data_IF_764053172782
#
_entry.id   IF_764053172782
#
_cell.length_a   1.000
_cell.length_b   1.000
_cell.length_c   1.000
_cell.angle_alpha   90.00
_cell.angle_beta   90.00
_cell.angle_gamma   90.00
#
_symmetry.space_group_name_H-M   'P 1'
#
loop_
_entity.id
_entity.type
_entity.pdbx_description
1 polymer ?
#
# COMPACT_ATOMS: atom_id res chain seq x y z
N UNK A 1 -0.05 7.09 50.04
CA UNK A 1 -0.36 7.37 48.96
C UNK A 1 -0.19 7.30 47.78
N UNK A 2 1.00 7.33 47.70
CA UNK A 2 1.86 7.27 46.28
C UNK A 2 1.60 5.76 45.55
N UNK A 3 1.67 4.62 45.73
CA UNK A 3 1.36 3.57 45.43
C UNK A 3 -0.12 2.87 44.55
N UNK A 4 -0.93 4.07 45.37
CA UNK A 4 -2.52 3.85 45.06
C UNK A 4 -2.41 4.30 43.56
N UNK A 5 -1.72 5.77 43.21
CA UNK A 5 -1.47 6.24 42.23
C UNK A 5 -1.00 5.54 41.09
N UNK A 6 -0.21 4.87 41.41
CA UNK A 6 1.17 4.38 40.80
C UNK A 6 0.03 2.85 40.00
N UNK A 7 -0.79 2.00 40.71
CA UNK A 7 -1.14 1.20 40.47
C UNK A 7 -2.56 1.66 39.60
N UNK A 8 -3.28 2.62 39.96
CA UNK A 8 -4.52 3.51 39.22
C UNK A 8 -3.96 3.91 37.52
N UNK A 9 -2.78 4.39 37.70
CA UNK A 9 -1.59 4.61 36.17
C UNK A 9 -1.57 3.51 35.41
N UNK A 10 -1.06 2.25 35.88
CA UNK A 10 -0.62 1.41 35.52
C UNK A 10 -1.68 0.67 34.92
N UNK A 11 -3.66 0.25 35.45
CA UNK A 11 -4.11 0.18 34.93
C UNK A 11 -5.30 0.79 33.80
N UNK A 12 -4.68 1.79 33.58
CA UNK A 12 -5.11 2.85 32.32
C UNK A 12 -4.38 2.70 31.39
N UNK A 13 -2.91 2.14 31.21
CA UNK A 13 -2.27 1.64 30.31
C UNK A 13 -2.84 0.43 29.56
N UNK A 14 -2.95 -0.34 30.25
CA UNK A 14 -3.84 -1.69 29.84
C UNK A 14 -4.84 -1.61 28.87
N UNK A 15 -5.71 -0.89 29.40
CA UNK A 15 -7.04 -0.37 28.56
C UNK A 15 -6.70 0.23 27.08
N UNK A 16 -5.53 0.83 27.00
CA UNK A 16 -5.58 1.47 25.39
C UNK A 16 -4.57 0.38 24.40
N UNK A 17 -4.68 -0.79 24.83
CA UNK A 17 -3.56 -2.01 24.47
C UNK A 17 -4.76 -2.56 23.52
N UNK A 18 -5.79 -2.59 23.80
CA UNK A 18 -6.44 -3.43 22.62
C UNK A 18 -6.75 -2.38 21.05
N UNK A 19 -5.69 -2.44 20.46
CA UNK A 19 -6.71 -1.79 18.74
C UNK A 19 -5.24 -3.01 18.18
N UNK A 20 -5.19 -3.96 17.69
CA UNK A 20 -4.74 -4.18 16.36
C UNK A 20 -5.57 -5.71 16.40
N UNK A 21 -6.91 -5.61 15.76
CA UNK A 21 -7.51 -6.79 14.50
C UNK A 21 -5.98 -7.64 14.29
N UNK A 22 -5.59 -8.92 14.54
CA UNK A 22 -4.56 -9.72 14.01
C UNK A 22 -5.69 -10.41 12.92
N UNK A 23 -5.79 -10.07 11.39
CA UNK A 23 -6.00 -10.45 10.77
C UNK A 23 -5.11 -11.73 10.63
N UNK A 24 -5.62 -12.84 10.75
CA UNK A 24 -5.27 -14.12 10.55
C UNK A 24 -6.14 -14.15 9.04
N UNK A 25 -5.15 -13.90 8.16
CA UNK A 25 -5.44 -14.19 6.62
C UNK A 25 -3.68 -14.63 6.51
N UNK A 26 -4.18 -16.47 6.44
CA UNK A 26 -3.24 -17.07 5.28
C UNK A 26 -3.28 -16.35 3.79
N UNK A 27 -2.34 -15.39 3.75
CA UNK A 27 -1.48 -14.57 2.62
C UNK A 27 -1.65 -15.15 1.24
N UNK A 28 -2.54 -15.96 0.96
CA UNK A 28 -2.57 -16.29 -0.33
C UNK A 28 -2.84 -15.41 -1.37
N UNK A 29 -1.50 -14.67 -1.80
CA UNK A 29 -1.51 -14.05 -2.60
C UNK A 29 -2.93 -14.49 -3.44
N UNK A 30 -3.25 -13.30 -4.13
CA UNK A 30 -4.31 -13.28 -5.16
C UNK A 30 -3.17 -13.51 -6.58
N UNK A 31 -3.36 -14.62 -7.31
CA UNK A 31 -1.73 -14.79 -8.03
C UNK A 31 -1.73 -13.62 -9.23
N UNK A 32 -3.14 -12.50 -9.22
CA UNK A 32 -3.47 -12.05 -10.53
C UNK A 32 -2.40 -10.58 -10.30
N UNK A 33 -2.16 -10.43 -8.85
CA UNK A 33 -1.48 -9.04 -8.61
C UNK A 33 -0.16 -8.90 -8.68
N UNK A 34 0.38 -8.23 -9.61
CA UNK A 34 1.72 -8.02 -10.02
C UNK A 34 2.48 -7.63 -9.48
N UNK A 35 4.14 -8.77 -9.01
CA UNK A 35 4.51 -8.12 -7.74
C UNK A 35 5.47 -6.90 -7.97
N UNK A 36 5.96 -6.01 -7.51
CA UNK A 36 6.81 -4.80 -8.24
C UNK A 36 7.89 -4.75 -6.55
N UNK A 37 8.60 -6.09 -6.80
CA UNK A 37 9.69 -6.07 -6.18
C UNK A 37 10.92 -4.88 -5.74
N UNK A 38 10.88 -4.17 -7.11
CA UNK A 38 11.74 -3.08 -7.72
C UNK A 38 11.25 -2.04 -7.22
N UNK A 39 10.22 -1.87 -6.33
CA UNK A 39 9.75 -0.29 -6.24
C UNK A 39 9.21 0.76 -7.40
N UNK A 40 9.26 0.00 -8.85
CA UNK A 40 9.14 1.36 -9.79
C UNK A 40 7.91 2.15 -9.23
N UNK A 41 8.05 3.32 -9.61
CA UNK A 41 6.84 3.89 -9.77
C UNK A 41 5.79 4.12 -11.04
N UNK A 42 6.82 3.45 -12.25
CA UNK A 42 5.72 2.74 -13.56
C UNK A 42 6.00 1.43 -13.25
N UNK A 43 4.74 0.89 -13.74
CA UNK A 43 5.03 -0.55 -13.99
C UNK A 43 3.84 -1.10 -14.98
N UNK A 44 4.86 -0.55 -16.60
CA UNK A 44 3.56 -0.93 -17.80
C UNK A 44 3.22 -2.72 -17.88
N UNK A 45 2.55 -2.95 -17.65
CA UNK A 45 2.35 -4.52 -18.08
C UNK A 45 1.22 -4.47 -19.51
N UNK A 46 0.65 -3.31 -19.51
CA UNK A 46 -0.19 -3.55 -21.09
C UNK A 46 1.02 -2.40 -22.30
N UNK A 47 2.06 -2.42 -22.03
CA UNK A 47 3.09 -1.50 -23.19
C UNK A 47 2.47 -0.41 -23.59
N UNK A 48 1.94 0.21 -22.94
CA UNK A 48 1.44 1.54 -23.50
C UNK A 48 2.28 2.81 -23.01
N UNK A 49 3.54 2.28 -23.25
CA UNK A 49 4.46 3.94 -23.32
C UNK A 49 5.73 3.24 -23.70
N UNK A 50 6.21 3.86 -24.33
CA UNK A 50 7.16 3.78 -24.92
C UNK A 50 8.66 4.04 -23.51
N UNK A 51 9.81 3.24 -23.79
CA UNK A 51 11.00 3.59 -22.30
C UNK A 51 10.91 4.95 -21.76
N UNK A 52 10.64 5.63 -22.83
CA UNK A 52 11.24 7.14 -22.92
C UNK A 52 10.25 7.89 -22.61
N UNK A 53 8.90 7.70 -22.37
CA UNK A 53 7.48 8.38 -21.99
C UNK A 53 7.17 7.40 -20.63
N UNK A 54 7.96 6.23 -19.93
CA UNK A 54 7.64 5.70 -18.87
C UNK A 54 8.80 6.35 -18.06
N UNK A 55 10.20 6.39 -18.36
CA UNK A 55 11.03 7.29 -17.14
C UNK A 55 11.05 8.42 -17.63
N UNK A 56 10.28 9.08 -18.58
CA UNK A 56 9.79 10.96 -18.22
C UNK A 56 8.19 10.82 -17.01
N UNK A 57 7.44 10.28 -17.73
CA UNK A 57 6.93 10.08 -16.21
C UNK A 57 7.44 9.27 -14.69
N UNK A 58 7.76 8.48 -14.87
CA UNK A 58 8.35 7.96 -13.17
C UNK A 58 9.54 8.95 -12.88
N UNK A 59 10.32 9.93 -14.06
CA UNK A 59 10.96 11.04 -13.18
C UNK A 59 10.03 12.10 -12.63
N UNK A 60 8.85 12.36 -13.22
CA UNK A 60 8.02 13.47 -12.88
C UNK A 60 7.39 13.29 -11.54
N UNK A 61 7.34 11.96 -11.38
CA UNK A 61 6.18 11.04 -10.25
C UNK A 61 7.25 11.26 -8.86
N UNK A 62 8.58 11.30 -9.37
CA UNK A 62 9.86 11.19 -8.23
C UNK A 62 10.08 12.64 -7.99
N UNK A 63 9.89 13.26 -8.72
CA UNK A 63 10.00 14.98 -8.53
C UNK A 63 8.85 15.39 -7.37
N UNK A 64 7.63 15.28 -7.99
CA UNK A 64 6.52 15.68 -7.23
C UNK A 64 6.55 14.72 -5.81
N UNK A 65 7.12 13.16 -5.41
CA UNK A 65 7.07 12.93 -4.30
C UNK A 65 8.18 13.21 -3.37
N UNK A 66 9.28 14.08 -4.23
CA UNK A 66 9.96 15.27 -3.34
C UNK A 66 9.67 16.49 -2.57
N UNK A 67 8.51 16.80 -3.28
CA UNK A 67 8.00 18.04 -2.72
C UNK A 67 6.84 18.04 -1.79
N UNK A 68 6.15 16.80 -1.54
CA UNK A 68 5.44 16.24 -0.97
C UNK A 68 5.05 15.26 0.05
N UNK A 69 4.62 14.78 0.91
CA UNK A 69 4.72 13.26 1.42
C UNK A 69 3.32 12.27 0.82
N UNK A 70 3.26 12.77 -0.45
CA UNK A 70 2.32 11.24 -0.99
C UNK A 70 3.49 10.83 -1.73
N UNK A 71 2.61 9.35 -2.60
CA UNK A 71 3.61 8.24 -2.89
C UNK A 71 2.60 7.79 -4.25
N UNK A 72 2.66 8.22 -5.68
CA UNK A 72 2.44 7.56 -6.81
C UNK A 72 2.68 6.27 -7.15
N UNK A 73 1.99 5.41 -7.47
CA UNK A 73 2.65 4.42 -8.41
C UNK A 73 1.50 4.12 -9.59
N UNK A 74 1.68 4.02 -10.62
CA UNK A 74 0.83 4.00 -11.92
C UNK A 74 1.48 2.46 -12.28
N UNK A 75 0.50 1.58 -12.46
CA UNK A 75 0.52 0.15 -13.20
C UNK A 75 -0.72 0.32 -13.53
N UNK A 76 -0.26 -0.53 -15.33
CA UNK A 76 -1.00 -0.81 -16.49
C UNK A 76 -1.49 -2.56 -16.86
N UNK A 77 -2.70 -2.88 -17.21
CA UNK A 77 -2.61 -3.97 -17.53
C UNK A 77 -3.75 -3.71 -18.30
N UNK A 78 -3.44 -5.04 -19.23
CA UNK A 78 -4.26 -4.92 -20.30
C UNK A 78 -5.96 -5.17 -20.20
N UNK A 79 -6.00 -6.29 -18.91
CA UNK A 79 -7.61 -6.54 -18.31
C UNK A 79 -7.77 -6.88 -17.00
N UNK A 80 -8.53 -6.29 -16.53
CA UNK A 80 -9.17 -6.71 -15.32
C UNK A 80 -9.75 -8.54 -15.29
N UNK A 81 -8.81 -9.39 -14.22
CA UNK A 81 -9.43 -10.35 -13.55
C UNK A 81 -11.31 -10.17 -13.77
N UNK A 82 -11.42 -11.61 -14.19
CA UNK A 82 -12.85 -11.50 -14.79
C UNK A 82 -13.63 -11.51 -13.11
N UNK A 83 -14.80 -10.92 -13.59
CA UNK A 83 -15.48 -10.48 -12.63
C UNK A 83 -15.07 -9.71 -11.01
N UNK A 84 -13.96 -8.74 -11.46
CA UNK A 84 -13.52 -7.95 -10.45
C UNK A 84 -13.49 -5.79 -10.85
N UNK A 85 -13.79 -5.86 -9.67
CA UNK A 85 -13.92 -4.19 -9.45
C UNK A 85 -12.75 -3.69 -9.54
N UNK A 86 -13.02 -2.82 -10.60
CA UNK A 86 -11.87 -1.94 -10.59
C UNK A 86 -11.38 -1.01 -9.54
N UNK A 87 -12.03 -0.60 -8.48
CA UNK A 87 -12.13 0.52 -7.12
C UNK A 87 -11.13 -1.03 -6.35
N UNK A 88 -11.51 -2.12 -5.86
CA UNK A 88 -11.47 -3.24 -5.71
C UNK A 88 -9.71 -3.49 -5.64
N UNK A 89 -9.64 -4.10 -6.95
CA UNK A 89 -8.19 -4.10 -7.32
C UNK A 89 -6.92 -3.17 -6.94
N UNK A 90 -7.54 -1.52 -7.50
CA UNK A 90 -6.81 -0.61 -7.41
C UNK A 90 -6.39 -0.60 -5.83
N UNK A 91 -7.36 -0.97 -4.57
CA UNK A 91 -7.38 -1.01 -3.05
C UNK A 91 -6.60 -2.31 -2.51
N UNK A 92 -6.36 -3.41 -3.61
CA UNK A 92 -5.55 -4.54 -3.34
C UNK A 92 -4.11 -4.15 -3.75
N UNK A 93 -3.86 -3.64 -5.05
CA UNK A 93 -2.84 -3.02 -5.20
C UNK A 93 -2.23 -2.24 -4.35
N UNK A 94 -3.01 -1.24 -3.75
CA UNK A 94 -1.99 -0.25 -3.14
C UNK A 94 -1.80 -0.59 -1.38
N UNK A 95 -2.08 -1.91 -1.33
CA UNK A 95 -1.82 -2.37 -0.28
C UNK A 95 -0.75 -3.17 -0.16
N UNK A 96 0.14 -3.29 -1.22
CA UNK A 96 1.07 -4.31 -1.19
C UNK A 96 2.61 -3.42 -1.57
#
# INVERSE_FOLDING_TARGET
MRLKLAFQIILLFFLFSNCKEKQTNVETIPSHIPLNSSQKRVVDLAHLFSKVESDSLAYKIIQYETQTTNQIAILTIDSLPKNTNIQKFGTEVGKK
#
